data_IF_661048174416
#
_entry.id   IF_661048174416
#
_cell.length_a   1.000
_cell.length_b   1.000
_cell.length_c   1.000
_cell.angle_alpha   90.00
_cell.angle_beta   90.00
_cell.angle_gamma   90.00
#
_symmetry.space_group_name_H-M   'P 1'
#
loop_
_entity.id
_entity.type
_entity.pdbx_description
1 polymer ?
#
# COMPACT_ATOMS: atom_id res chain seq x y z
N UNK A 1 -6.30 9.84 7.00
CA UNK A 1 -6.26 8.67 8.53
C UNK A 1 -5.73 7.62 7.72
N UNK A 2 -4.62 6.93 8.94
CA UNK A 2 -3.51 6.12 8.24
C UNK A 2 -4.20 4.66 8.25
N UNK A 3 -3.51 3.73 7.52
CA UNK A 3 -3.74 2.65 7.41
C UNK A 3 -3.59 1.59 9.39
N UNK A 4 -4.63 0.54 9.13
CA UNK A 4 -4.64 0.09 10.32
C UNK A 4 -3.58 -0.90 10.26
N UNK A 5 -2.78 -0.67 11.56
CA UNK A 5 -1.26 -1.69 11.91
C UNK A 5 -1.56 -3.46 11.84
N UNK A 6 -1.20 -3.72 10.92
CA UNK A 6 -1.56 -5.32 11.15
C UNK A 6 -0.45 -5.93 10.23
N UNK A 7 -0.38 -7.38 10.57
CA UNK A 7 1.15 -8.24 9.72
C UNK A 7 0.19 -8.87 8.33
N UNK A 8 -0.93 -8.77 8.16
CA UNK A 8 -1.53 -8.90 6.45
C UNK A 8 -0.98 -8.12 5.80
N UNK A 9 -1.12 -6.31 6.21
CA UNK A 9 -1.51 -5.17 5.85
C UNK A 9 0.10 -5.07 5.52
N UNK A 10 1.07 -5.07 6.08
CA UNK A 10 2.46 -5.16 6.25
C UNK A 10 2.73 -5.68 5.29
N UNK A 11 2.83 -7.43 5.08
CA UNK A 11 3.08 -8.55 3.96
C UNK A 11 2.70 -8.04 2.88
N UNK A 12 1.32 -7.52 2.74
CA UNK A 12 1.18 -7.14 1.59
C UNK A 12 1.33 -5.89 0.53
N UNK A 13 1.75 -4.88 1.46
CA UNK A 13 3.45 -4.14 1.30
C UNK A 13 4.53 -4.73 0.73
N UNK A 14 4.99 -5.26 1.27
CA UNK A 14 6.26 -5.98 0.79
C UNK A 14 5.71 -6.95 -0.20
N UNK A 15 4.97 -7.79 -0.48
CA UNK A 15 4.80 -8.36 -1.22
C UNK A 15 4.67 -7.39 -2.89
N UNK A 16 3.65 -6.63 -2.17
CA UNK A 16 3.84 -5.72 -3.91
C UNK A 16 5.31 -4.81 -3.92
N UNK A 17 6.40 -4.62 -3.06
CA UNK A 17 7.05 -3.85 -3.48
C UNK A 17 8.12 -5.20 -4.20
N UNK A 18 8.28 -6.20 -3.66
CA UNK A 18 9.09 -7.64 -4.27
C UNK A 18 7.86 -8.03 -5.97
N UNK A 19 6.82 -7.41 -6.25
CA UNK A 19 6.38 -7.71 -6.94
C UNK A 19 7.13 -7.26 -8.40
N UNK A 20 7.33 -5.43 -7.75
CA UNK A 20 7.69 -4.56 -8.38
C UNK A 20 9.37 -4.62 -8.66
N UNK A 21 9.51 -5.14 -8.27
CA UNK A 21 11.41 -5.25 -7.88
C UNK A 21 11.57 -6.03 -8.74
N UNK A 22 10.57 -7.89 -9.10
CA UNK A 22 11.11 -8.49 -10.09
C UNK A 22 10.64 -8.79 -11.19
N UNK A 23 10.35 -6.98 -11.35
CA UNK A 23 9.89 -6.67 -12.84
C UNK A 23 8.48 -7.59 -13.63
N UNK A 24 7.67 -7.25 -12.67
CA UNK A 24 6.08 -7.38 -12.91
C UNK A 24 5.82 -6.26 -13.84
N UNK A 25 5.03 -5.86 -14.72
CA UNK A 25 4.56 -5.26 -15.88
C UNK A 25 4.28 -4.16 -15.14
N UNK A 26 5.01 -3.12 -14.92
CA UNK A 26 4.56 -1.89 -14.92
C UNK A 26 4.26 -0.77 -15.76
N UNK A 27 2.96 0.13 -15.42
CA UNK A 27 2.93 1.03 -16.33
C UNK A 27 1.63 2.00 -15.89
N UNK A 28 2.10 3.33 -15.87
CA UNK A 28 1.45 4.23 -14.02
C UNK A 28 0.55 4.84 -14.91
N UNK A 29 -0.18 4.86 -16.01
CA UNK A 29 -1.77 4.93 -16.79
C UNK A 29 -2.68 3.81 -16.94
N UNK A 30 -2.26 2.54 -16.10
CA UNK A 30 -2.95 1.59 -16.69
C UNK A 30 -3.59 1.38 -15.31
N UNK A 31 -4.71 1.16 -14.55
CA UNK A 31 -5.23 1.05 -13.53
C UNK A 31 -5.20 -0.46 -12.58
N UNK A 32 -4.62 -1.39 -13.47
CA UNK A 32 -4.24 -2.84 -13.14
C UNK A 32 -2.69 -2.88 -12.39
N UNK A 33 -1.74 -1.58 -13.48
CA UNK A 33 -0.56 -2.10 -13.48
C UNK A 33 0.30 -0.85 -12.82
N UNK A 34 -0.74 0.01 -12.43
CA UNK A 34 0.04 1.21 -11.51
C UNK A 34 0.50 1.21 -10.09
N UNK A 35 0.97 1.59 -9.24
CA UNK A 35 0.96 1.99 -7.57
C UNK A 35 0.00 1.24 -7.21
N UNK A 36 -1.40 1.83 -6.98
CA UNK A 36 -2.51 0.97 -6.37
C UNK A 36 -2.81 -0.01 -6.94
N UNK A 37 -2.53 -0.36 -8.52
CA UNK A 37 -2.87 -1.31 -9.34
C UNK A 37 -2.27 -3.06 -8.96
N UNK A 38 -0.56 -2.73 -8.37
CA UNK A 38 0.26 -3.66 -8.49
C UNK A 38 -0.56 -4.07 -6.99
N UNK A 39 -0.72 -3.26 -5.84
CA UNK A 39 -1.08 -3.37 -4.61
C UNK A 39 -2.27 -4.41 -4.58
N UNK A 40 -3.70 -3.74 -5.60
CA UNK A 40 -4.29 -4.65 -5.31
C UNK A 40 -4.57 -6.01 -6.37
N UNK A 41 -3.88 -6.09 -6.76
CA UNK A 41 -3.31 -7.32 -7.20
C UNK A 41 -2.88 -8.28 -6.34
N UNK A 42 -2.09 -7.72 -5.16
CA UNK A 42 -1.79 -8.22 -4.43
C UNK A 42 -2.51 -8.79 -3.66
N UNK A 43 -3.92 -7.69 -2.81
CA UNK A 43 -4.67 -8.10 -1.94
C UNK A 43 -5.72 -9.02 -2.52
N UNK A 44 -6.43 -8.86 -3.63
CA UNK A 44 -7.57 -9.27 -4.21
C UNK A 44 -6.91 -10.54 -5.05
N UNK A 45 -5.63 -10.89 -5.87
CA UNK A 45 -5.21 -11.40 -6.30
C UNK A 45 -5.84 -12.16 -7.77
N UNK A 46 -6.75 -10.62 -8.16
CA UNK A 46 -6.98 -10.41 -9.78
C UNK A 46 -6.04 -10.02 -10.63
N UNK A 47 -5.94 -10.57 -11.62
CA UNK A 47 -4.80 -10.05 -12.69
C UNK A 47 -5.16 -8.38 -12.99
N UNK A 48 -4.33 -7.82 -13.77
CA UNK A 48 -4.34 -6.68 -13.88
C UNK A 48 -5.11 -6.27 -14.95
N UNK A 49 -5.49 -7.30 -15.87
CA UNK A 49 -6.69 -7.04 -17.02
C UNK A 49 -7.40 -6.71 -16.47
N UNK A 50 -8.03 -7.22 -15.38
CA UNK A 50 -9.15 -7.16 -14.87
C UNK A 50 -9.56 -6.15 -14.10
N UNK A 51 -8.52 -5.66 -12.96
CA UNK A 51 -8.32 -4.45 -12.30
C UNK A 51 -9.03 -3.82 -13.40
N UNK A 52 -7.67 -3.32 -14.71
CA UNK A 52 -8.23 -2.27 -15.27
C UNK A 52 -9.76 -2.37 -15.73
N UNK A 53 -10.21 -3.62 -16.59
CA UNK A 53 -11.33 -3.48 -16.97
C UNK A 53 -12.55 -3.15 -16.40
N UNK A 54 -12.51 -3.24 -14.75
CA UNK A 54 -13.41 -3.25 -13.57
C UNK A 54 -13.10 -1.48 -13.58
N UNK A 55 -11.93 -1.04 -13.49
CA UNK A 55 -11.52 0.51 -13.58
C UNK A 55 -12.46 1.32 -14.73
N UNK A 56 -12.67 0.69 -15.64
CA UNK A 56 -13.50 1.48 -17.07
C UNK A 56 -14.65 1.35 -17.19
N UNK A 57 -15.52 0.67 -15.98
CA UNK A 57 -16.44 1.04 -15.56
C UNK A 57 -17.05 1.83 -15.35
N UNK A 58 -16.31 2.92 -14.92
CA UNK A 58 -16.15 4.48 -14.13
C UNK A 58 -15.16 5.18 -14.50
N UNK A 59 -15.98 6.24 -15.19
CA UNK A 59 -14.57 7.62 -15.56
C UNK A 59 -13.27 7.82 -14.36
N UNK A 60 -12.14 8.11 -14.78
CA UNK A 60 -10.85 8.28 -13.78
C UNK A 60 -10.29 7.89 -13.52
N UNK A 61 -9.16 7.86 -12.68
CA UNK A 61 -8.09 7.35 -12.24
C UNK A 61 -8.43 6.67 -11.07
N UNK A 62 -7.08 6.16 -10.19
CA UNK A 62 -7.50 6.04 -8.62
C UNK A 62 -8.01 6.87 -7.93
N UNK A 63 -7.23 8.12 -7.93
CA UNK A 63 -7.70 9.18 -6.50
C UNK A 63 -9.18 8.71 -7.68
N UNK A 64 -10.02 9.64 -8.55
CA UNK A 64 -11.26 9.86 -8.69
C UNK A 64 -12.23 8.40 -8.64
N UNK A 65 -11.55 7.64 -8.44
CA UNK A 65 -12.70 6.29 -8.16
C UNK A 65 -12.59 6.21 -6.75
N UNK A 66 -11.25 6.48 -6.20
CA UNK A 66 -11.62 6.65 -3.99
C UNK A 66 -12.57 7.30 -4.19
N UNK A 67 -12.52 8.43 -4.55
CA UNK A 67 -13.68 10.00 -4.36
C UNK A 67 -15.03 9.62 -4.37
N UNK A 68 -15.01 8.31 -5.49
CA UNK A 68 -16.20 8.04 -6.13
C UNK A 68 -16.65 6.63 -5.54
N UNK A 69 -16.07 6.18 -4.51
CA UNK A 69 -16.30 5.21 -3.67
C UNK A 69 -17.69 4.85 -2.97
N UNK A 70 -18.19 4.02 -3.17
CA UNK A 70 -19.71 3.32 -2.56
C UNK A 70 -19.63 1.85 -2.00
N UNK A 71 -19.63 1.41 -0.55
CA UNK A 71 -19.63 0.26 -0.56
C UNK A 71 -20.66 -0.36 -0.93
N UNK A 72 -21.64 -0.10 -1.69
CA UNK A 72 -23.20 -0.67 -1.86
C UNK A 72 -23.26 -0.12 -3.39
N UNK A 73 -22.52 0.28 -4.13
CA UNK A 73 -22.71 0.46 -5.40
C UNK A 73 -23.20 -1.01 -6.56
N UNK A 74 -22.29 -2.02 -6.18
CA UNK A 74 -22.25 -3.39 -6.49
C UNK A 74 -21.51 -3.54 -7.86
N UNK A 75 -20.62 -2.16 -8.17
CA UNK A 75 -19.94 -2.03 -9.27
C UNK A 75 -18.41 -3.26 -9.22
N UNK A 76 -18.18 -3.28 -9.34
CA UNK A 76 -16.54 -4.43 -9.34
C UNK A 76 -15.56 -3.59 -8.77
N UNK A 77 -15.12 -2.40 -9.31
CA UNK A 77 -14.19 -1.97 -8.91
C UNK A 77 -14.04 -1.12 -7.56
N UNK A 78 -15.50 -0.92 -7.16
CA UNK A 78 -15.81 -0.46 -5.85
C UNK A 78 -15.46 -1.93 -4.59
N UNK A 79 -15.72 -3.19 -5.34
CA UNK A 79 -15.76 -4.51 -4.30
C UNK A 79 -14.33 -4.48 -3.79
N UNK A 80 -13.46 -4.19 -5.29
CA UNK A 80 -12.06 -4.38 -5.07
C UNK A 80 -11.08 -3.05 -4.55
N UNK A 81 -12.12 -2.08 -4.01
CA UNK A 81 -11.66 -0.94 -2.96
C UNK A 81 -11.90 -1.41 -1.93
N UNK A 82 -13.40 -2.19 -1.64
CA UNK A 82 -13.75 -2.55 -0.62
C UNK A 82 -12.98 -3.52 0.29
N UNK A 83 -12.45 -4.62 -0.74
CA UNK A 83 -11.09 -5.54 -0.13
C UNK A 83 -9.83 -4.91 0.74
N UNK A 84 -9.33 -3.83 -0.19
CA UNK A 84 -8.25 -2.95 0.11
C UNK A 84 -8.67 -2.22 1.11
N UNK A 85 -10.05 -1.79 1.95
CA UNK A 85 -9.84 -1.20 2.77
C UNK A 85 -10.15 -2.35 3.97
N UNK A 86 -11.07 -3.34 3.81
CA UNK A 86 -10.77 -4.69 4.41
C UNK A 86 -9.57 -4.71 5.44
N UNK A 87 -8.45 -4.77 4.52
CA UNK A 87 -7.11 -5.24 4.56
C UNK A 87 -6.72 -4.27 5.89
N UNK A 88 -7.22 -3.12 5.75
CA UNK A 88 -6.82 -1.80 6.96
C UNK A 88 -6.62 -0.91 6.31
N UNK A 89 -6.30 -0.89 4.68
CA UNK A 89 -5.88 0.68 4.29
C UNK A 89 -7.15 1.45 4.30
N UNK A 90 -6.80 2.99 4.38
CA UNK A 90 -7.74 3.82 4.46
C UNK A 90 -8.08 4.52 2.68
N UNK A 91 -8.44 5.11 2.39
CA UNK A 91 -8.99 5.96 0.77
C UNK A 91 -7.40 6.87 0.70
N UNK A 92 -7.08 7.22 1.82
CA UNK A 92 -6.18 8.25 1.85
C UNK A 92 -4.78 7.68 1.79
N UNK A 93 -5.04 6.66 1.91
CA UNK A 93 -3.32 5.70 2.51
C UNK A 93 -3.04 5.53 1.05
N UNK A 94 -4.44 4.58 0.34
CA UNK A 94 -4.65 4.28 -1.49
C UNK A 94 -3.84 5.72 -2.27
N UNK A 95 -4.90 6.99 -2.32
CA UNK A 95 -4.60 8.11 -2.55
C UNK A 95 -2.94 8.71 -2.56
N UNK A 96 -2.51 8.50 -1.75
CA UNK A 96 -1.01 9.10 -1.14
C UNK A 96 -0.13 7.77 -1.93
N UNK A 97 -0.45 6.25 -2.16
CA UNK A 97 0.33 5.57 -2.74
C UNK A 97 0.59 5.60 -4.25
N UNK A 98 -0.71 6.26 -4.75
CA UNK A 98 -0.33 6.72 -6.04
C UNK A 98 0.45 7.59 -6.65
N UNK A 99 0.33 8.08 -5.77
CA UNK A 99 1.57 9.80 -5.76
C UNK A 99 3.10 9.86 -4.82
N UNK A 100 2.84 8.26 -3.81
CA UNK A 100 4.02 8.36 -3.03
C UNK A 100 4.45 9.61 -2.05
N UNK A 101 2.60 10.04 -1.71
CA UNK A 101 3.07 11.47 -1.77
C UNK A 101 2.77 11.51 0.11
N UNK A 102 2.81 10.57 1.00
CA UNK A 102 2.60 10.52 2.26
C UNK A 102 3.63 10.92 3.37
N UNK A 103 3.45 12.10 3.48
CA UNK A 103 4.82 13.42 4.34
C UNK A 103 5.26 12.35 5.59
N UNK A 104 4.74 11.55 6.34
CA UNK A 104 4.75 10.59 7.20
C UNK A 104 6.52 9.17 6.63
N UNK A 105 5.44 8.67 5.59
CA UNK A 105 6.34 7.80 4.87
C UNK A 105 7.81 8.69 4.07
N UNK A 106 7.59 9.82 3.34
CA UNK A 106 8.60 9.93 2.79
C UNK A 106 9.87 11.00 3.67
N UNK A 107 9.03 11.44 4.65
CA UNK A 107 10.04 11.92 6.43
C UNK A 107 11.31 10.43 6.41
N UNK A 108 10.99 9.19 6.30
CA UNK A 108 11.76 8.12 6.94
C UNK A 108 12.28 7.90 5.60
N UNK A 109 12.68 8.56 3.98
CA UNK A 109 13.34 7.98 2.98
C UNK A 109 14.86 9.12 3.18
N UNK A 110 15.83 8.74 3.31
CA UNK A 110 16.90 9.46 2.65
C UNK A 110 16.85 10.88 2.54
N UNK A 111 17.14 12.16 2.64
CA UNK A 111 17.10 13.14 2.12
C UNK A 111 17.34 13.24 0.50
N UNK A 112 18.28 12.74 0.15
CA UNK A 112 19.05 12.79 -1.05
C UNK A 112 17.82 11.76 -2.42
N UNK A 113 17.24 11.20 -1.55
CA UNK A 113 16.16 9.82 -2.90
C UNK A 113 14.75 11.03 -2.55
N UNK A 114 14.88 11.54 -1.39
CA UNK A 114 13.70 12.16 -0.76
C UNK A 114 12.85 13.44 -2.02
N UNK A 115 13.91 13.95 -2.20
CA UNK A 115 13.65 15.09 -3.33
C UNK A 115 13.41 14.38 -4.77
N UNK A 116 14.08 13.27 -5.16
CA UNK A 116 14.41 12.70 -6.07
C UNK A 116 13.42 11.93 -6.39
N UNK A 117 12.49 11.41 -5.79
CA UNK A 117 11.08 10.45 -6.07
C UNK A 117 9.97 10.86 -7.25
N UNK A 118 9.77 9.95 -7.70
CA UNK A 118 8.88 10.19 -8.95
C UNK A 118 7.73 8.62 -8.49
N UNK A 119 6.31 9.23 -8.48
CA UNK A 119 5.91 8.53 -8.35
C UNK A 119 5.29 7.60 -9.66
N UNK A 120 6.11 7.56 -10.52
CA UNK A 120 5.42 6.84 -11.92
C UNK A 120 7.32 6.29 -12.13
N UNK A 121 7.64 5.66 -11.31
CA UNK A 121 9.11 5.17 -11.44
C UNK A 121 9.16 4.00 -10.43
N UNK A 122 9.35 2.43 -10.58
CA UNK A 122 9.30 1.51 -10.45
C UNK A 122 10.03 1.59 -9.27
N UNK A 123 11.47 2.14 -9.22
CA UNK A 123 11.89 1.59 -8.38
C UNK A 123 11.83 2.90 -6.81
N UNK A 124 11.49 4.08 -7.02
CA UNK A 124 11.16 4.92 -6.20
C UNK A 124 9.27 4.36 -5.48
N UNK A 125 9.02 3.47 -6.48
CA UNK A 125 7.59 3.05 -5.77
C UNK A 125 7.97 2.13 -4.50
N UNK A 126 9.08 1.07 -5.26
CA UNK A 126 9.14 0.04 -4.41
C UNK A 126 9.86 0.37 -3.28
N UNK A 127 11.14 1.37 -3.04
CA UNK A 127 11.35 2.43 -1.97
C UNK A 127 10.02 2.76 -1.29
N UNK A 128 9.52 3.39 -1.59
CA UNK A 128 8.17 3.99 -0.75
C UNK A 128 7.22 2.71 0.25
N UNK A 129 7.23 1.91 -1.19
CA UNK A 129 6.10 0.80 0.00
C UNK A 129 7.03 0.03 1.03
N UNK A 130 8.28 -0.44 0.77
CA UNK A 130 9.37 -0.99 1.93
C UNK A 130 9.65 -0.11 3.04
N UNK A 131 9.62 1.26 2.88
CA UNK A 131 9.42 2.17 4.21
C UNK A 131 8.27 2.41 4.72
N UNK A 132 7.13 2.39 4.17
CA UNK A 132 5.85 2.49 4.21
C UNK A 132 5.73 1.20 5.39
N UNK A 133 5.87 -0.30 5.00
CA UNK A 133 5.93 -1.46 5.70
C UNK A 133 7.00 -1.04 6.86
N UNK A 134 7.79 -1.02 7.07
CA UNK A 134 8.69 -0.88 8.04
C UNK A 134 8.27 -0.07 8.96
N UNK A 135 7.81 1.34 8.46
CA UNK A 135 7.31 2.14 9.84
C UNK A 135 6.26 1.20 10.67
N UNK A 136 5.35 0.92 9.64
CA UNK A 136 4.25 -0.04 10.16
C UNK A 136 4.54 -1.48 11.40
N UNK A 137 5.68 -1.64 10.66
CA UNK A 137 5.97 -3.22 11.32
C UNK A 137 6.65 -2.31 12.65
N UNK A 138 7.25 -1.27 12.97
CA UNK A 138 7.84 -0.46 14.25
C UNK A 138 6.80 0.09 14.96
N UNK A 139 6.00 0.70 14.30
CA UNK A 139 4.82 1.05 14.86
C UNK A 139 3.76 -0.56 16.04
N UNK A 140 3.73 -1.47 14.85
CA UNK A 140 3.54 -2.63 15.72
C UNK A 140 3.76 -2.99 16.65
N UNK A 141 5.49 -3.25 16.86
CA UNK A 141 5.94 -3.57 17.71
C UNK A 141 6.41 -3.21 18.91
N UNK A 142 6.08 -1.54 18.43
CA UNK A 142 5.82 -0.50 19.64
C UNK A 142 4.81 -1.09 20.79
N UNK A 143 3.86 -1.17 19.95
CA UNK A 143 2.19 -1.38 20.87
C UNK A 143 2.56 -3.01 21.41
N UNK A 144 3.53 -3.38 20.99
CA UNK A 144 3.70 -4.80 21.67
C UNK A 144 4.24 -4.99 23.14
N UNK A 145 3.13 -5.31 24.08
CA UNK A 145 3.73 -5.15 25.55
C UNK A 145 5.36 -6.26 26.07
N UNK A 146 5.83 -5.48 26.16
CA UNK A 146 7.42 -5.87 25.72
C UNK A 146 7.96 -6.44 27.35
N UNK A 147 7.81 -5.71 28.40
CA UNK A 147 8.75 -5.80 29.71
C UNK A 147 8.90 -6.72 30.42
N UNK A 148 7.29 -7.66 30.42
CA UNK A 148 7.43 -8.97 30.59
C UNK A 148 8.14 -9.74 30.52
N UNK A 149 8.58 -10.54 28.77
CA UNK A 149 9.73 -11.05 28.11
C UNK A 149 10.81 -10.41 28.66
N UNK A 150 11.24 -9.22 28.28
CA UNK A 150 12.16 -8.58 28.60
C UNK A 150 12.78 -8.94 30.50
N UNK A 151 11.78 -8.95 31.36
CA UNK A 151 12.33 -9.05 32.88
C UNK A 151 12.64 -10.80 33.13
N UNK A 152 12.03 -11.49 32.57
CA UNK A 152 12.06 -12.67 32.65
C UNK A 152 13.29 -13.12 31.78
N UNK A 153 13.55 -12.61 30.84
CA UNK A 153 15.33 -12.94 30.52
C UNK A 153 16.24 -12.31 31.30
N UNK A 154 16.11 -10.89 31.75
CA UNK A 154 17.07 -10.18 33.04
C UNK A 154 17.35 -11.77 34.09
N UNK A 155 15.75 -12.21 34.70
CA UNK A 155 16.38 -12.82 35.62
C UNK A 155 17.09 -13.78 35.63
N UNK A 156 16.67 -14.62 34.58
CA UNK A 156 17.67 -15.65 34.22
C UNK A 156 19.32 -15.66 33.64
N UNK A 157 19.52 -14.42 33.26
CA UNK A 157 20.61 -13.47 32.30
C UNK A 157 21.79 -14.08 33.72
#
# INVERSE_FOLDING_TARGET
MTSRVSLPLIQALRDTARRLASEAPYQWGHMGSCNCGHLAQTVTSLTKAEIHTQALQRYGDWERQLIDYCPTSGLPFDQTIDEMLAMGFSRQDLTHLEKISDPTVRAAIPFERRNALRHNQRDDVVLYLRTWADQLEQRLLDSLPLPEIAEATVLHG
#
